data_IF_588647565080
#
_entry.id   IF_588647565080
#
_cell.length_a   1.000
_cell.length_b   1.000
_cell.length_c   1.000
_cell.angle_alpha   90.00
_cell.angle_beta   90.00
_cell.angle_gamma   90.00
#
_symmetry.space_group_name_H-M   'P 1'
#
loop_
_entity.id
_entity.type
_entity.pdbx_description
1 polymer ?
#
# COMPACT_ATOMS: atom_id res chain seq x y z
N UNK A 1 -8.63 -14.56 12.94
CA UNK A 1 -7.38 -13.70 13.44
C UNK A 1 -7.17 -13.02 14.43
N UNK A 2 -5.99 -12.58 15.41
CA UNK A 2 -5.49 -12.20 16.46
C UNK A 2 -5.26 -10.39 16.17
N UNK A 3 -5.42 -9.72 17.09
CA UNK A 3 -5.58 -8.58 17.25
C UNK A 3 -4.55 -7.53 16.46
N UNK A 4 -3.27 -8.08 16.77
CA UNK A 4 -1.95 -7.37 15.79
C UNK A 4 -2.16 -7.66 14.40
N UNK A 5 -2.32 -8.56 14.10
CA UNK A 5 -2.57 -9.21 12.83
C UNK A 5 -3.85 -7.70 11.75
N UNK A 6 -4.87 -7.74 12.84
CA UNK A 6 -6.09 -6.97 12.38
C UNK A 6 -5.27 -5.72 11.83
N UNK A 7 -4.60 -5.35 12.89
CA UNK A 7 -4.15 -3.72 13.00
C UNK A 7 -3.01 -3.49 12.00
N UNK A 8 -2.32 -4.60 11.40
CA UNK A 8 -1.00 -4.32 10.55
C UNK A 8 -2.05 -4.42 9.81
N UNK A 9 -2.88 -4.97 9.31
CA UNK A 9 -3.79 -5.13 8.17
C UNK A 9 -4.36 -4.13 7.53
N UNK A 10 -4.88 -2.83 8.48
CA UNK A 10 -5.65 -2.00 8.67
C UNK A 10 -4.49 -0.77 8.54
N UNK A 11 -3.56 -0.79 8.97
CA UNK A 11 -1.86 -0.02 8.73
C UNK A 11 -1.81 -0.08 6.98
N UNK A 12 -1.77 -1.64 6.62
CA UNK A 12 -1.54 -1.34 5.18
C UNK A 12 -2.48 -1.24 4.48
N UNK A 13 -4.06 -1.02 4.76
CA UNK A 13 -4.95 -0.42 4.06
C UNK A 13 -4.83 1.22 4.02
N UNK A 14 -4.38 1.66 4.66
CA UNK A 14 -4.28 2.81 5.07
C UNK A 14 -2.67 3.48 4.34
N UNK A 15 -1.95 2.74 4.48
CA UNK A 15 -0.64 3.40 3.59
C UNK A 15 -1.04 2.99 1.81
N UNK A 16 -2.19 2.07 1.91
CA UNK A 16 -2.21 2.02 0.15
C UNK A 16 -3.22 3.41 -0.32
N UNK A 17 -3.92 3.60 0.89
CA UNK A 17 -4.46 4.65 0.49
C UNK A 17 -4.15 6.07 0.29
N UNK A 18 -3.26 6.05 1.39
CA UNK A 18 -1.69 7.21 0.61
C UNK A 18 -1.65 6.94 -0.49
N UNK A 19 -0.75 5.88 -0.92
CA UNK A 19 -0.03 5.73 -2.30
C UNK A 19 -0.64 6.08 -3.13
N UNK A 20 -1.89 5.67 -3.28
CA UNK A 20 -2.89 5.39 -4.13
C UNK A 20 -3.53 7.23 -4.43
N UNK A 21 -3.04 7.93 -3.66
CA UNK A 21 -3.77 9.57 -3.42
C UNK A 21 -2.51 10.41 -4.25
N UNK A 22 -1.12 9.67 -3.59
CA UNK A 22 0.06 10.30 -4.70
C UNK A 22 -0.34 10.08 -6.11
N UNK A 23 -0.77 8.77 -6.73
CA UNK A 23 -0.76 8.34 -7.76
C UNK A 23 -1.65 9.48 -8.37
N UNK A 24 -2.75 9.51 -7.48
CA UNK A 24 -3.91 10.15 -8.68
C UNK A 24 -3.56 11.72 -8.51
N UNK A 25 -2.21 11.98 -8.08
CA UNK A 25 -2.08 13.51 -8.02
C UNK A 25 -0.47 13.56 -8.78
N UNK A 26 0.03 12.65 -9.55
CA UNK A 26 1.66 12.80 -9.92
C UNK A 26 1.44 12.31 -11.40
N UNK A 27 2.08 13.74 -12.22
CA UNK A 27 3.02 13.35 -13.36
C UNK A 27 3.58 12.76 -14.11
N UNK A 28 4.74 12.88 -13.32
CA UNK A 28 5.84 12.31 -13.28
C UNK A 28 6.28 10.65 -13.69
N UNK A 29 6.30 10.16 -14.19
CA UNK A 29 5.87 8.32 -15.02
C UNK A 29 7.15 8.26 -13.91
N UNK A 30 8.32 7.90 -13.63
CA UNK A 30 9.24 7.63 -13.01
C UNK A 30 8.93 7.43 -11.63
N UNK A 31 8.07 8.56 -10.94
CA UNK A 31 7.35 8.67 -9.53
C UNK A 31 6.39 7.19 -9.69
N UNK A 32 5.77 7.58 -10.72
CA UNK A 32 4.57 6.73 -11.14
C UNK A 32 4.74 5.24 -11.15
N UNK A 33 5.82 4.65 -11.40
CA UNK A 33 6.45 3.70 -11.36
C UNK A 33 6.73 3.30 -10.27
N UNK A 34 7.33 4.05 -9.35
CA UNK A 34 7.83 4.01 -7.81
C UNK A 34 6.92 3.40 -6.84
N UNK A 35 5.80 4.67 -7.13
CA UNK A 35 4.35 4.44 -6.34
C UNK A 35 3.79 2.89 -6.61
N UNK A 36 3.38 2.74 -8.19
CA UNK A 36 2.82 1.25 -8.24
C UNK A 36 3.66 0.46 -7.49
N UNK A 37 5.44 0.56 -8.15
CA UNK A 37 5.77 -0.85 -7.16
C UNK A 37 5.46 -0.87 -5.22
N UNK A 38 5.79 0.70 -4.98
CA UNK A 38 4.91 0.75 -3.65
C UNK A 38 4.10 -0.06 -3.18
N UNK A 39 2.66 -0.15 -3.81
CA UNK A 39 1.07 -0.75 -3.62
C UNK A 39 1.54 -2.24 -4.02
N UNK A 40 2.10 -2.84 -4.76
CA UNK A 40 2.58 -3.98 -5.36
C UNK A 40 3.40 -4.47 -3.57
N UNK A 41 3.93 -4.27 -3.62
CA UNK A 41 4.96 -4.24 -1.75
C UNK A 41 3.87 -4.35 -0.79
N UNK A 42 3.12 -3.42 -0.75
CA UNK A 42 1.96 -3.45 0.24
C UNK A 42 0.77 -4.38 0.12
N UNK A 43 0.51 -5.11 -1.43
CA UNK A 43 -0.36 -5.51 -1.43
C UNK A 43 0.10 -7.28 -1.08
N UNK A 44 0.95 -7.63 -1.05
CA UNK A 44 1.99 -8.94 -0.71
C UNK A 44 1.79 -8.85 0.70
N UNK A 45 2.75 -7.72 1.07
CA UNK A 45 2.47 -7.73 2.85
C UNK A 45 0.90 -8.33 3.35
N UNK A 46 -0.33 -7.61 2.84
CA UNK A 46 -1.70 -7.79 3.12
C UNK A 46 -2.00 -9.18 3.11
N UNK A 47 -1.49 -9.86 1.71
CA UNK A 47 -1.70 -10.83 1.54
C UNK A 47 -0.69 -12.25 2.45
N UNK A 48 0.32 -11.48 2.97
CA UNK A 48 1.08 -12.37 4.13
C UNK A 48 0.87 -12.36 5.52
N UNK A 49 0.04 -11.16 5.54
CA UNK A 49 -0.65 -11.38 7.30
C UNK A 49 -1.82 -12.38 7.29
N UNK A 50 -2.05 -13.22 8.25
CA UNK A 50 -3.14 -14.29 8.35
C UNK A 50 -4.23 -14.16 9.19
#
# INVERSE_FOLDING_TARGET
MNKTNRLAKECILLAMEDVKSEIDSTYDEDKLLKLSECIRNLSEAYKNIK
#
